data_IF_177571371691
#
_entry.id   IF_177571371691
#
_cell.length_a   1.000
_cell.length_b   1.000
_cell.length_c   1.000
_cell.angle_alpha   90.00
_cell.angle_beta   90.00
_cell.angle_gamma   90.00
#
_symmetry.space_group_name_H-M   'P 1'
#
loop_
_entity.id
_entity.type
_entity.pdbx_description
1 polymer ?
#
# COMPACT_ATOMS: atom_id res chain seq x y z
N UNK A 1 16.27 22.37 39.74
CA UNK A 1 17.44 22.91 38.55
C UNK A 1 16.89 22.55 37.35
N UNK A 2 16.27 23.40 36.42
CA UNK A 2 15.78 23.02 34.50
C UNK A 2 17.01 23.21 34.20
N UNK A 3 16.75 21.97 33.09
CA UNK A 3 17.83 21.89 32.16
C UNK A 3 17.80 22.70 30.98
N UNK A 4 17.45 23.71 30.98
CA UNK A 4 16.80 24.62 29.14
C UNK A 4 17.05 25.92 29.98
N UNK A 5 18.51 26.09 29.60
CA UNK A 5 19.00 27.51 29.22
C UNK A 5 19.02 27.76 28.19
N UNK A 6 18.04 28.61 26.98
CA UNK A 6 17.95 28.97 25.84
C UNK A 6 19.21 30.02 26.19
N UNK A 7 19.97 30.33 25.43
CA UNK A 7 21.28 31.70 25.11
C UNK A 7 20.51 32.47 24.18
N UNK A 8 19.58 33.30 25.03
CA UNK A 8 19.44 34.50 24.44
C UNK A 8 20.51 35.50 23.82
N UNK A 9 20.91 34.91 22.39
CA UNK A 9 21.33 36.30 21.55
C UNK A 9 21.51 35.89 20.09
N UNK A 10 20.87 35.95 19.51
CA UNK A 10 20.58 36.98 18.13
C UNK A 10 21.68 35.84 16.91
N UNK A 11 20.84 35.28 16.02
CA UNK A 11 21.28 35.19 14.83
C UNK A 11 20.04 33.82 14.86
N UNK A 12 19.14 33.72 13.90
CA UNK A 12 18.16 32.93 13.89
C UNK A 12 18.83 32.29 12.52
N UNK A 13 19.61 31.07 12.83
CA UNK A 13 20.11 29.95 12.47
C UNK A 13 19.46 28.58 12.02
N UNK A 14 18.02 29.22 10.91
CA UNK A 14 17.45 28.09 10.42
C UNK A 14 17.79 26.98 10.66
N UNK A 15 19.21 26.57 9.81
CA UNK A 15 19.92 25.24 10.06
C UNK A 15 20.39 24.57 10.86
N UNK A 16 20.82 25.50 11.97
CA UNK A 16 21.31 25.10 13.28
C UNK A 16 20.03 24.39 13.95
N UNK A 17 18.46 24.67 14.19
CA UNK A 17 17.70 24.69 14.78
C UNK A 17 17.14 23.44 13.89
N UNK A 18 16.84 23.34 12.70
CA UNK A 18 16.87 22.10 11.61
C UNK A 18 17.75 21.16 12.71
N UNK A 19 19.06 21.32 12.60
CA UNK A 19 19.84 20.18 12.54
C UNK A 19 19.60 19.93 13.57
N UNK A 20 19.15 20.51 15.13
CA UNK A 20 18.99 20.02 16.24
C UNK A 20 17.77 19.57 16.58
N UNK A 21 16.67 19.59 16.23
CA UNK A 21 15.55 19.41 15.77
C UNK A 21 15.40 17.78 15.36
N UNK A 22 16.56 17.66 14.09
CA UNK A 22 16.63 16.61 13.63
C UNK A 22 17.29 15.37 14.92
N UNK A 23 18.60 15.83 14.86
CA UNK A 23 19.18 14.89 16.11
C UNK A 23 18.52 14.46 16.77
N UNK A 24 17.55 15.28 17.76
CA UNK A 24 16.98 14.98 18.74
C UNK A 24 15.71 14.05 18.45
N UNK A 25 15.04 14.43 17.46
CA UNK A 25 13.84 13.73 16.41
C UNK A 25 14.42 12.39 16.48
N UNK A 26 15.91 12.09 15.86
CA UNK A 26 16.38 10.79 15.36
C UNK A 26 16.74 10.10 16.99
N UNK A 27 17.02 10.59 17.62
CA UNK A 27 16.68 9.94 19.42
C UNK A 27 15.89 9.61 20.43
N UNK A 28 14.61 9.47 19.84
CA UNK A 28 13.29 9.15 19.93
C UNK A 28 12.89 7.62 19.73
N UNK A 29 12.32 7.23 20.57
CA UNK A 29 12.24 5.74 20.16
C UNK A 29 10.57 6.37 19.60
N UNK A 30 10.19 4.96 18.87
CA UNK A 30 9.37 4.77 17.99
C UNK A 30 8.03 5.28 18.58
N UNK A 31 8.03 4.45 19.67
CA UNK A 31 6.57 5.24 21.20
C UNK A 31 6.64 6.49 21.10
N UNK A 32 7.74 7.37 21.40
CA UNK A 32 7.67 8.37 21.90
C UNK A 32 7.27 9.44 20.66
N UNK A 33 7.98 9.06 19.36
CA UNK A 33 7.21 9.66 18.33
C UNK A 33 6.13 9.55 18.13
N UNK A 34 5.69 8.34 18.21
CA UNK A 34 3.86 8.35 18.00
C UNK A 34 3.38 9.46 19.31
N UNK A 35 3.53 8.90 20.38
CA UNK A 35 3.29 10.05 21.53
C UNK A 35 3.20 11.52 21.13
N UNK A 36 4.77 11.97 20.87
CA UNK A 36 4.53 13.42 20.21
C UNK A 36 3.59 13.34 18.99
N UNK A 37 3.49 13.06 18.29
CA UNK A 37 2.56 12.86 16.66
C UNK A 37 1.37 12.84 16.99
N UNK A 38 0.93 12.10 18.41
CA UNK A 38 -0.54 11.99 18.59
C UNK A 38 -1.07 13.64 19.37
N UNK A 39 0.22 14.09 20.26
CA UNK A 39 0.39 15.12 20.89
C UNK A 39 0.05 17.09 20.67
N UNK A 40 0.77 16.61 18.82
CA UNK A 40 0.59 17.72 18.18
C UNK A 40 -0.60 17.59 17.18
N UNK A 41 -1.00 16.34 16.28
CA UNK A 41 -2.11 16.25 15.84
C UNK A 41 -3.06 15.71 16.11
N UNK A 42 -3.08 15.15 17.50
CA UNK A 42 -4.49 14.50 18.44
C UNK A 42 -4.61 13.24 17.28
N UNK A 43 -3.95 12.49 16.58
CA UNK A 43 -4.34 11.31 16.04
C UNK A 43 -3.32 10.18 16.94
N UNK A 44 -4.67 9.04 17.21
CA UNK A 44 -4.16 8.15 18.01
C UNK A 44 -3.83 7.16 16.99
N UNK A 45 -2.20 6.46 16.87
CA UNK A 45 -2.09 5.58 15.81
C UNK A 45 -2.87 4.33 16.65
N UNK A 46 -3.76 3.45 15.77
CA UNK A 46 -4.51 2.59 16.24
C UNK A 46 -4.20 1.30 16.00
N UNK A 47 -2.95 1.47 15.60
CA UNK A 47 -2.18 0.16 15.16
C UNK A 47 -1.45 -0.45 16.76
N UNK A 48 -1.52 -1.74 16.51
CA UNK A 48 -1.16 -2.74 17.93
C UNK A 48 -0.03 -2.77 17.86
N UNK A 49 1.11 -2.59 18.92
CA UNK A 49 2.45 -3.09 19.06
C UNK A 49 2.92 -4.42 18.58
N UNK A 50 3.72 -3.85 17.58
CA UNK A 50 3.90 -5.32 16.99
C UNK A 50 5.25 -6.09 18.22
N UNK A 51 4.72 -7.12 18.60
CA UNK A 51 5.20 -8.20 19.56
C UNK A 51 6.13 -9.43 18.79
N UNK A 52 6.67 -9.70 18.52
CA UNK A 52 6.99 -11.36 18.26
C UNK A 52 5.74 -12.31 17.92
N UNK A 53 5.24 -12.51 19.62
CA UNK A 53 3.88 -13.31 20.01
C UNK A 53 2.71 -13.14 18.68
N UNK A 54 2.29 -11.20 18.89
CA UNK A 54 1.43 -10.82 18.05
C UNK A 54 1.87 -11.38 16.05
N UNK A 55 2.87 -11.08 15.69
CA UNK A 55 3.34 -11.32 14.43
C UNK A 55 3.40 -12.69 13.96
N UNK A 56 3.78 -14.21 14.89
CA UNK A 56 3.90 -15.50 14.92
C UNK A 56 2.09 -15.74 14.80
N UNK A 57 1.65 -15.38 15.80
CA UNK A 57 0.21 -15.92 16.08
C UNK A 57 -1.00 -15.30 14.96
N UNK A 58 -0.62 -13.99 14.53
CA UNK A 58 -1.35 -13.83 13.56
C UNK A 58 -0.97 -14.43 12.32
N UNK A 59 0.37 -14.58 11.73
CA UNK A 59 0.67 -15.23 10.27
C UNK A 59 0.38 -16.64 10.20
N UNK A 60 0.15 -17.03 11.56
CA UNK A 60 -0.39 -18.90 11.35
C UNK A 60 -1.81 -19.07 11.37
N UNK A 61 -2.98 -17.60 11.89
CA UNK A 61 -3.84 -17.93 11.96
C UNK A 61 -4.40 -17.24 10.59
N UNK A 62 -3.75 -16.26 9.72
CA UNK A 62 -3.66 -15.86 8.10
C UNK A 62 -3.47 -17.27 7.13
N UNK A 63 -2.42 -18.15 7.64
CA UNK A 63 -2.33 -19.16 6.98
C UNK A 63 -3.35 -20.43 7.00
N UNK A 64 -4.13 -20.25 8.36
CA UNK A 64 -5.05 -21.40 8.89
C UNK A 64 -6.45 -20.66 7.81
N UNK A 65 -6.70 -19.47 7.48
CA UNK A 65 -7.84 -18.86 7.28
C UNK A 65 -7.42 -19.13 5.33
N UNK A 66 -6.40 -18.87 5.29
CA UNK A 66 -6.17 -19.47 3.43
C UNK A 66 -6.42 -20.80 2.94
N UNK A 67 -5.67 -21.51 3.87
CA UNK A 67 -5.83 -23.06 3.66
C UNK A 67 -7.57 -23.34 3.36
N UNK A 68 -8.55 -22.79 4.75
CA UNK A 68 -9.50 -23.39 4.89
C UNK A 68 -10.61 -22.72 3.75
N UNK A 69 -11.33 -23.47 3.47
CA UNK A 69 -12.49 -23.09 2.22
C UNK A 69 -13.78 -22.96 3.05
N UNK A 70 -13.81 -22.79 4.29
CA UNK A 70 -14.97 -22.34 5.18
C UNK A 70 -15.14 -20.82 4.97
N UNK A 71 -14.11 -20.55 5.34
CA UNK A 71 -14.08 -18.49 5.81
C UNK A 71 -13.69 -18.04 3.85
N UNK A 72 -13.34 -18.22 2.79
CA UNK A 72 -12.76 -18.15 1.56
C UNK A 72 -12.91 -19.61 0.87
N UNK A 73 -14.42 -19.19 -0.19
CA UNK A 73 -14.33 -20.71 -0.84
C UNK A 73 -13.72 -20.78 -1.92
N UNK A 74 -13.28 -21.86 -2.46
CA UNK A 74 -12.01 -21.55 -3.68
C UNK A 74 -12.31 -20.78 -4.90
N UNK A 75 -13.73 -20.51 -5.00
CA UNK A 75 -13.91 -19.98 -6.42
C UNK A 75 -13.42 -18.67 -5.86
N UNK A 76 -13.36 -17.97 -4.80
CA UNK A 76 -12.56 -16.85 -4.41
C UNK A 76 -11.55 -16.48 -4.22
N UNK A 77 -10.52 -17.31 -4.19
CA UNK A 77 -9.07 -17.07 -4.06
C UNK A 77 -8.23 -18.12 -4.95
N UNK A 78 -8.91 -18.04 -6.23
CA UNK A 78 -8.56 -18.79 -7.51
C UNK A 78 -7.13 -17.91 -7.74
N UNK A 79 -6.64 -16.89 -8.09
CA UNK A 79 -5.03 -16.42 -7.74
C UNK A 79 -4.37 -16.99 -6.44
N UNK A 80 -4.92 -17.05 -5.94
CA UNK A 80 -4.01 -17.66 -4.52
C UNK A 80 -3.52 -19.09 -4.61
N UNK A 81 -4.60 -19.82 -4.93
CA UNK A 81 -4.55 -21.25 -5.49
C UNK A 81 -3.66 -21.16 -6.63
N UNK A 82 -3.72 -20.68 -7.45
CA UNK A 82 -2.51 -20.73 -8.83
C UNK A 82 -1.30 -20.73 -7.84
N UNK A 83 -0.94 -19.56 -6.94
CA UNK A 83 0.31 -18.68 -6.23
C UNK A 83 1.02 -19.92 -5.66
N UNK A 84 -0.11 -21.01 -4.95
CA UNK A 84 0.57 -22.45 -4.50
C UNK A 84 0.83 -23.61 -5.26
N UNK A 85 0.71 -23.63 -6.49
CA UNK A 85 1.51 -24.48 -7.51
C UNK A 85 2.74 -23.99 -7.78
N UNK A 86 3.16 -22.72 -7.26
CA UNK A 86 4.48 -21.99 -7.56
C UNK A 86 5.64 -22.55 -7.13
N UNK A 87 6.70 -23.61 -6.91
CA UNK A 87 7.41 -23.87 -5.90
C UNK A 87 8.24 -23.06 -4.81
N UNK A 88 8.45 -21.75 -5.32
CA UNK A 88 9.00 -20.53 -4.82
C UNK A 88 8.69 -19.30 -4.53
N UNK A 89 6.87 -19.23 -4.34
CA UNK A 89 6.03 -18.23 -4.61
C UNK A 89 6.36 -17.18 -3.31
N UNK A 90 6.42 -15.99 -3.50
CA UNK A 90 7.07 -14.59 -2.74
C UNK A 90 5.73 -14.58 -1.97
N UNK A 91 4.53 -14.67 -2.08
CA UNK A 91 3.25 -14.83 -1.70
C UNK A 91 3.14 -15.30 -0.11
N UNK A 92 4.11 -16.70 -0.09
CA UNK A 92 4.00 -17.25 1.38
C UNK A 92 5.26 -16.66 2.16
N UNK A 93 5.78 -15.71 1.56
CA UNK A 93 7.15 -14.89 2.76
C UNK A 93 6.28 -13.95 3.97
N UNK A 94 6.74 -13.88 4.88
CA UNK A 94 6.32 -13.23 5.91
C UNK A 94 6.42 -11.86 5.54
N UNK A 95 7.27 -11.43 4.76
CA UNK A 95 7.00 -9.81 4.29
C UNK A 95 5.90 -9.47 3.30
N UNK A 96 5.62 -10.79 2.54
CA UNK A 96 4.42 -10.42 2.01
C UNK A 96 3.05 -9.95 2.99
N UNK A 97 2.28 -11.35 3.51
CA UNK A 97 1.67 -11.52 4.58
C UNK A 97 1.43 -10.55 5.72
N UNK A 98 2.70 -9.74 5.74
CA UNK A 98 2.43 -9.09 6.79
C UNK A 98 2.02 -7.42 6.50
N UNK A 99 1.82 -7.55 5.46
CA UNK A 99 1.55 -5.84 4.74
C UNK A 99 0.01 -5.96 4.82
N UNK A 100 -0.87 -6.87 4.56
CA UNK A 100 -1.57 -7.36 4.78
C UNK A 100 -2.47 -6.93 6.34
N UNK A 101 -1.59 -7.81 7.10
CA UNK A 101 -2.63 -7.85 8.94
C UNK A 101 -1.71 -6.65 8.84
N UNK A 102 -0.82 -5.41 8.63
CA UNK A 102 -0.62 -3.80 9.44
C UNK A 102 -1.55 -3.47 8.41
N UNK A 103 -1.82 -3.66 7.62
CA UNK A 103 -3.10 -2.93 6.40
C UNK A 103 -4.64 -2.89 7.18
N UNK A 104 -4.90 -3.94 8.12
CA UNK A 104 -5.92 -4.23 8.66
C UNK A 104 -5.76 -4.63 10.26
N UNK A 105 -4.79 -3.67 10.43
CA UNK A 105 -4.75 -3.67 11.89
C UNK A 105 -4.60 -5.26 12.46
N UNK A 106 -4.66 -6.02 12.10
CA UNK A 106 -3.81 -6.80 12.16
C UNK A 106 -5.43 -8.08 12.49
N UNK A 107 -6.74 -7.62 12.35
CA UNK A 107 -7.93 -8.34 11.88
C UNK A 107 -6.98 -9.09 10.86
N UNK A 108 -6.91 -10.71 11.52
CA UNK A 108 -6.77 -11.51 10.34
C UNK A 108 -7.92 -11.99 8.97
N UNK A 109 -9.09 -11.86 9.43
CA UNK A 109 -10.15 -12.32 8.51
C UNK A 109 -10.23 -11.40 7.32
N UNK A 110 -10.27 -9.95 7.51
CA UNK A 110 -9.90 -9.30 6.78
C UNK A 110 -8.59 -8.72 6.10
N UNK A 111 -7.44 -9.03 6.56
CA UNK A 111 -6.50 -9.35 6.05
C UNK A 111 -6.09 -10.52 5.10
N UNK A 112 -6.75 -11.95 5.17
CA UNK A 112 -6.86 -12.51 4.37
C UNK A 112 -7.86 -11.78 2.78
N UNK A 113 -9.22 -11.82 3.38
CA UNK A 113 -9.90 -10.91 2.13
C UNK A 113 -9.29 -10.17 1.36
N UNK A 114 -8.60 -9.08 2.31
CA UNK A 114 -8.23 -7.82 1.43
C UNK A 114 -6.76 -8.54 0.85
N UNK A 115 -6.18 -9.67 1.05
CA UNK A 115 -4.65 -10.50 0.35
C UNK A 115 -5.66 -11.12 -1.02
N UNK A 116 -6.17 -12.03 -0.70
CA UNK A 116 -7.04 -12.71 -1.70
C UNK A 116 -7.15 -11.69 -3.15
N UNK A 117 -8.44 -10.82 -2.63
CA UNK A 117 -8.85 -9.64 -3.83
C UNK A 117 -7.47 -8.91 -4.21
N UNK A 118 -6.52 -8.65 -3.56
CA UNK A 118 -5.29 -7.94 -4.15
C UNK A 118 -4.60 -8.84 -4.94
N UNK A 119 -5.01 -10.24 -5.11
CA UNK A 119 -4.29 -11.02 -5.75
C UNK A 119 -5.03 -11.36 -7.13
N UNK A 120 -5.92 -11.55 -7.38
CA UNK A 120 -6.93 -11.58 -8.15
C UNK A 120 -7.04 -10.38 -9.35
N UNK A 121 -7.05 -8.97 -8.24
CA UNK A 121 -6.79 -7.52 -8.99
C UNK A 121 -5.41 -7.68 -9.86
N UNK A 122 -4.51 -8.13 -8.81
CA UNK A 122 -2.93 -8.08 -9.76
C UNK A 122 -3.12 -9.20 -10.79
N UNK A 123 -3.57 -9.87 -10.77
CA UNK A 123 -3.65 -11.24 -11.89
C UNK A 123 -4.63 -10.67 -12.99
N UNK A 124 -5.67 -9.80 -12.71
CA UNK A 124 -6.42 -9.40 -13.53
C UNK A 124 -5.49 -7.99 -14.43
N UNK A 125 -4.41 -7.90 -13.97
CA UNK A 125 -4.02 -6.53 -14.80
C UNK A 125 -2.57 -6.57 -15.42
N UNK A 126 -2.15 -7.93 -14.48
CA UNK A 126 -0.31 -7.73 -14.73
C UNK A 126 -0.38 -9.25 -15.58
N UNK A 127 -1.85 -10.32 -15.34
CA UNK A 127 -1.41 -11.91 -15.87
C UNK A 127 -0.31 -12.12 -14.49
N UNK A 128 -0.37 -14.14 -14.91
CA UNK A 128 -0.06 -14.64 -13.80
C UNK A 128 1.50 -14.48 -13.16
N UNK A 129 2.34 -13.79 -14.42
CA UNK A 129 3.76 -13.10 -13.48
C UNK A 129 3.74 -12.44 -12.35
N UNK A 130 2.93 -12.13 -11.46
CA UNK A 130 2.81 -11.41 -10.34
C UNK A 130 2.37 -12.46 -9.09
N UNK A 131 2.31 -13.48 -9.58
CA UNK A 131 2.13 -15.03 -8.74
C UNK A 131 4.03 -15.56 -8.73
N UNK A 132 4.24 -15.39 -9.71
CA UNK A 132 6.32 -15.64 -9.78
C UNK A 132 6.91 -14.19 -8.70
N UNK A 133 6.83 -13.13 -9.01
CA UNK A 133 7.41 -12.11 -8.28
C UNK A 133 6.33 -11.38 -8.13
N UNK A 134 7.02 -9.71 -7.82
CA UNK A 134 6.14 -8.71 -7.25
C UNK A 134 6.20 -8.23 -8.93
N UNK A 135 5.32 -7.03 -9.11
CA UNK A 135 5.15 -5.95 -10.05
C UNK A 135 6.35 -4.93 -9.99
N UNK A 136 6.84 -4.90 -10.91
CA UNK A 136 8.02 -4.05 -11.25
C UNK A 136 7.24 -2.96 -12.41
N UNK A 137 8.32 -1.61 -12.51
CA UNK A 137 7.71 -0.65 -13.72
C UNK A 137 8.26 -1.30 -14.98
N UNK A 138 8.94 -2.11 -15.22
CA UNK A 138 9.06 -2.92 -16.60
C UNK A 138 8.12 -3.42 -17.04
N UNK A 139 7.39 -3.49 -15.77
CA UNK A 139 5.64 -4.43 -16.08
C UNK A 139 4.08 -4.00 -16.72
N UNK A 140 4.59 -2.38 -16.63
CA UNK A 140 3.77 -1.91 -16.84
C UNK A 140 3.50 -0.66 -18.12
N UNK A 141 2.87 -0.95 -18.94
CA UNK A 141 2.94 -0.24 -20.88
C UNK A 141 3.09 1.19 -20.87
N UNK A 142 3.39 1.52 -21.45
CA UNK A 142 4.02 2.77 -21.88
C UNK A 142 3.00 3.88 -22.04
N UNK A 143 1.69 3.76 -21.80
CA UNK A 143 0.67 4.72 -21.62
C UNK A 143 0.97 5.22 -19.69
N UNK A 144 1.07 3.91 -19.24
CA UNK A 144 0.70 3.79 -17.64
C UNK A 144 2.33 4.78 -17.07
N UNK A 145 3.03 4.28 -17.63
CA UNK A 145 4.65 4.85 -17.27
C UNK A 145 4.81 6.46 -17.39
N UNK A 146 3.81 6.82 -19.09
CA UNK A 146 3.67 8.13 -19.17
C UNK A 146 3.08 8.86 -17.93
N UNK A 147 2.07 8.56 -17.43
CA UNK A 147 1.16 9.04 -17.13
C UNK A 147 1.92 8.89 -15.54
N UNK A 148 2.55 8.03 -14.78
CA UNK A 148 3.54 7.74 -13.39
C UNK A 148 4.48 9.16 -13.65
N UNK A 149 5.21 9.14 -15.30
CA UNK A 149 6.47 10.31 -15.21
C UNK A 149 5.65 11.70 -15.42
N UNK A 150 4.41 11.92 -15.93
CA UNK A 150 3.61 13.34 -15.80
C UNK A 150 3.51 13.86 -14.20
N UNK A 151 3.68 13.11 -13.25
CA UNK A 151 3.53 13.65 -11.64
C UNK A 151 2.05 13.48 -11.50
N UNK A 152 0.80 13.18 -12.37
CA UNK A 152 -0.18 12.63 -11.73
C UNK A 152 -0.74 12.23 -10.73
N UNK A 153 0.33 10.67 -10.61
CA UNK A 153 0.12 10.34 -9.28
C UNK A 153 1.25 10.30 -8.23
N UNK A 154 1.38 11.11 -7.28
CA UNK A 154 2.23 11.23 -6.68
C UNK A 154 2.50 10.72 -5.28
N UNK A 155 3.16 9.88 -4.80
CA UNK A 155 3.78 9.60 -3.39
C UNK A 155 4.66 10.92 -2.60
N UNK A 156 3.92 11.31 -1.60
CA UNK A 156 4.47 12.19 -0.99
C UNK A 156 5.46 11.85 0.29
N UNK A 157 6.73 12.44 0.30
CA UNK A 157 7.63 11.99 0.91
C UNK A 157 7.23 11.91 2.62
N UNK A 158 6.22 12.57 3.07
CA UNK A 158 6.17 12.77 4.18
C UNK A 158 4.83 11.92 3.92
N UNK A 159 3.85 11.39 5.28
CA UNK A 159 2.98 10.47 6.02
C UNK A 159 1.90 11.76 6.76
N UNK A 160 1.11 10.79 6.85
CA UNK A 160 0.13 11.58 7.37
C UNK A 160 -0.18 11.09 8.83
N UNK A 161 -1.20 12.40 9.30
CA UNK A 161 -1.04 11.99 11.25
C UNK A 161 -1.02 10.77 11.44
N UNK A 162 -1.50 9.94 11.09
CA UNK A 162 -1.99 8.43 11.04
C UNK A 162 -0.54 7.67 10.73
N UNK A 163 0.42 8.07 10.28
CA UNK A 163 1.34 7.71 9.89
C UNK A 163 1.56 6.90 8.90
N UNK A 164 0.35 7.07 7.91
CA UNK A 164 -0.14 6.77 6.65
C UNK A 164 0.56 7.70 5.35
N UNK A 165 1.25 6.83 4.19
CA UNK A 165 1.55 7.09 3.25
C UNK A 165 0.72 7.94 2.37
N UNK A 166 1.07 9.40 1.96
CA UNK A 166 -0.12 10.27 0.95
C UNK A 166 0.52 10.05 -0.28
N UNK A 167 -0.99 9.28 -1.07
CA UNK A 167 -0.71 9.86 -2.96
C UNK A 167 -1.62 10.75 -2.97
N UNK A 168 -1.40 11.75 -3.96
CA UNK A 168 -1.83 12.77 -4.65
C UNK A 168 -2.13 12.32 -5.74
N UNK A 169 -2.82 12.63 -6.04
CA UNK A 169 -3.68 12.76 -7.65
C UNK A 169 -3.69 14.02 -7.99
N UNK A 170 -3.07 14.40 -8.67
CA UNK A 170 -3.32 15.92 -9.10
C UNK A 170 -4.31 15.83 -10.72
N UNK A 171 -5.04 16.78 -10.76
CA UNK A 171 -6.35 16.87 -11.45
C UNK A 171 -5.99 16.68 -13.10
N UNK A 172 -6.38 15.91 -14.01
CA UNK A 172 -5.77 15.62 -15.57
C UNK A 172 -6.15 16.63 -16.21
N UNK A 173 -6.35 18.30 -15.57
CA UNK A 173 -6.47 19.42 -16.74
C UNK A 173 -5.88 19.78 -17.21
N UNK A 174 -4.08 19.06 -17.35
CA UNK A 174 -2.96 18.86 -17.92
C UNK A 174 -2.61 18.16 -19.08
N UNK A 175 -3.90 17.04 -19.36
CA UNK A 175 -4.05 16.52 -20.67
C UNK A 175 -4.84 17.05 -21.68
N UNK A 176 -4.31 16.88 -22.85
CA UNK A 176 -5.53 17.23 -23.89
C UNK A 176 -6.69 16.71 -23.35
N UNK A 177 -8.05 17.51 -24.02
CA UNK A 177 -9.70 16.91 -23.93
C UNK A 177 -9.63 15.96 -24.62
N UNK A 178 -9.26 15.08 -25.05
CA UNK A 178 -9.68 13.80 -25.68
C UNK A 178 -8.69 13.15 -24.54
N UNK A 179 -7.45 12.93 -23.65
CA UNK A 179 -7.31 12.44 -22.65
C UNK A 179 -8.09 12.28 -21.52
N UNK A 180 -8.79 12.96 -21.27
CA UNK A 180 -9.86 13.74 -20.06
C UNK A 180 -10.93 12.63 -20.52
N UNK A 181 -11.02 12.98 -21.66
CA UNK A 181 -12.43 12.52 -21.86
C UNK A 181 -12.71 10.90 -21.71
N UNK A 182 -11.79 10.15 -22.66
CA UNK A 182 -11.19 8.58 -21.95
C UNK A 182 -11.10 8.48 -20.96
N UNK A 183 -10.23 8.95 -19.92
CA UNK A 183 -9.93 8.75 -18.50
C UNK A 183 -11.02 8.77 -17.74
N UNK A 184 -12.02 9.90 -18.47
CA UNK A 184 -13.48 9.63 -17.58
C UNK A 184 -14.27 8.53 -18.00
N UNK A 185 -14.45 8.45 -19.16
CA UNK A 185 -15.29 7.10 -19.44
C UNK A 185 -15.01 5.70 -19.31
N UNK A 186 -13.59 5.69 -19.02
CA UNK A 186 -12.92 4.56 -18.08
C UNK A 186 -13.45 4.00 -16.97
N UNK A 187 -13.54 5.57 -16.02
CA UNK A 187 -13.28 5.88 -14.66
C UNK A 187 -14.91 5.61 -13.85
N UNK A 188 -15.61 5.95 -14.91
CA UNK A 188 -17.32 5.37 -14.94
C UNK A 188 -17.65 3.84 -14.60
N UNK A 189 -18.51 3.54 -14.20
CA UNK A 189 -19.46 2.15 -13.79
C UNK A 189 -19.33 1.31 -15.20
N UNK A 190 -19.67 1.97 -16.21
CA UNK A 190 -20.16 1.27 -17.59
C UNK A 190 -18.83 1.34 -18.54
N UNK A 191 -17.79 2.35 -17.98
CA UNK A 191 -16.43 2.00 -18.51
C UNK A 191 -15.57 0.75 -18.03
N UNK A 192 -15.61 0.35 -16.51
CA UNK A 192 -15.38 -0.84 -15.97
C UNK A 192 -16.07 -2.01 -16.77
N UNK A 193 -17.19 -1.51 -16.60
CA UNK A 193 -17.94 -2.73 -17.69
C UNK A 193 -17.87 -3.48 -18.86
N UNK A 194 -17.29 -1.94 -19.66
CA UNK A 194 -16.78 -2.07 -21.09
C UNK A 194 -15.39 -2.66 -21.55
N UNK A 195 -14.23 -2.57 -20.70
CA UNK A 195 -13.21 -2.87 -20.03
C UNK A 195 -13.68 -3.88 -19.70
N UNK A 196 -14.26 -4.73 -18.70
CA UNK A 196 -14.54 -6.31 -18.09
C UNK A 196 -14.31 -7.07 -19.70
N UNK A 197 -15.59 -6.42 -20.35
CA UNK A 197 -16.24 -7.07 -22.13
C UNK A 197 -15.31 -7.30 -22.53
N UNK A 198 -14.22 -6.17 -22.92
CA UNK A 198 -12.47 -5.98 -23.98
C UNK A 198 -11.75 -7.12 -23.35
N UNK A 199 -12.04 -7.47 -22.00
CA UNK A 199 -11.21 -8.69 -21.52
C UNK A 199 -11.32 -9.88 -21.69
N UNK A 200 -12.91 -9.97 -21.43
CA UNK A 200 -13.25 -11.77 -21.89
C UNK A 200 -13.18 -11.87 -23.13
N UNK A 201 -13.89 -10.76 -24.33
CA UNK A 201 -13.11 -11.12 -25.44
C UNK A 201 -12.33 -11.32 -26.52
N UNK A 202 -10.89 -10.96 -25.66
CA UNK A 202 -9.87 -11.08 -25.52
C UNK A 202 -8.89 -12.61 -25.11
N UNK A 203 -9.53 -12.92 -24.15
CA UNK A 203 -9.53 -14.48 -23.83
C UNK A 203 -10.08 -15.29 -24.61
N UNK A 204 -11.47 -15.35 -25.19
CA UNK A 204 -12.15 -16.68 -26.13
C UNK A 204 -11.08 -16.15 -27.38
N UNK A 205 -10.33 -15.07 -28.11
CA UNK A 205 -9.86 -15.09 -29.06
C UNK A 205 -8.18 -15.43 -28.77
N UNK A 206 -7.83 -16.33 -27.82
CA UNK A 206 -6.40 -16.85 -27.28
C UNK A 206 -7.06 -18.39 -27.20
N UNK A 207 -7.73 -19.03 -27.45
CA UNK A 207 -8.15 -20.48 -27.32
C UNK A 207 -8.20 -20.67 -28.95
#
# INVERSE_FOLDING_TARGET
MSPFSIPAEGHDDAKAVDSLLSRELFRLSMNERNAMEEEIHGVHCRAPQETPELLESSLKKLSSILESDQMIPPHQKQAYLRSQKIPTTYINSKEFRLRFLRLELFDVAKAAKKMVLFLDTAVFHFGDIVLERPVRLQDFDKKDLQMLRSGMVQLLPFRDQSGRRVLVVTNPSMYSADDNEEFLRESTEEGKVRMIKQFAKKQENQQ
#
